data_IF_558885536882
#
_entry.id   IF_558885536882
#
_cell.length_a   1.000
_cell.length_b   1.000
_cell.length_c   1.000
_cell.angle_alpha   90.00
_cell.angle_beta   90.00
_cell.angle_gamma   90.00
#
_symmetry.space_group_name_H-M   'P 1'
#
loop_
_entity.id
_entity.type
_entity.pdbx_description
1 polymer ?
#
# COMPACT_ATOMS: atom_id res chain seq x y z
N UNK A 1 -1.87 -12.67 -8.53
CA UNK A 1 -0.92 -13.93 -7.97
C UNK A 1 -1.57 -15.14 -8.07
N UNK A 2 -0.59 -16.10 -9.12
CA UNK A 2 -0.97 -17.73 -9.05
C UNK A 2 0.05 -18.17 -8.13
N UNK A 3 -0.28 -19.39 -8.17
CA UNK A 3 0.58 -20.34 -7.02
C UNK A 3 2.03 -19.85 -7.91
N UNK A 4 1.89 -20.28 -9.17
CA UNK A 4 3.27 -19.96 -9.85
C UNK A 4 3.85 -18.73 -10.23
N UNK A 5 3.40 -17.83 -9.48
CA UNK A 5 4.13 -16.23 -9.25
C UNK A 5 4.66 -16.57 -8.01
N UNK A 6 4.38 -17.10 -6.92
CA UNK A 6 4.79 -17.42 -5.78
C UNK A 6 6.32 -18.51 -5.83
N UNK A 7 6.08 -19.47 -6.62
CA UNK A 7 6.67 -20.43 -6.82
C UNK A 7 8.19 -20.34 -7.95
N UNK A 8 7.89 -18.89 -8.61
CA UNK A 8 9.32 -18.50 -9.02
C UNK A 8 10.40 -17.78 -8.26
N UNK A 9 11.32 -18.67 -8.63
CA UNK A 9 12.53 -18.32 -7.53
C UNK A 9 13.41 -16.75 -8.37
N UNK A 10 12.77 -15.96 -9.21
CA UNK A 10 13.28 -15.04 -10.07
C UNK A 10 12.08 -13.81 -9.96
N UNK A 11 10.82 -13.86 -8.33
CA UNK A 11 10.62 -12.83 -8.70
C UNK A 11 11.26 -12.34 -7.40
N UNK A 12 11.55 -10.65 -7.81
CA UNK A 12 12.86 -9.87 -6.97
C UNK A 12 11.74 -8.94 -6.56
N UNK A 13 10.45 -8.76 -7.10
CA UNK A 13 9.44 -7.54 -6.47
C UNK A 13 8.16 -8.10 -6.47
N UNK A 14 7.90 -7.30 -4.71
CA UNK A 14 6.42 -8.11 -4.49
C UNK A 14 5.95 -6.72 -4.18
N UNK A 15 4.21 -6.85 -4.24
CA UNK A 15 3.13 -5.99 -3.75
C UNK A 15 2.18 -6.71 -2.54
N UNK A 16 2.36 -6.47 -1.35
CA UNK A 16 1.29 -7.48 -0.63
C UNK A 16 0.25 -5.98 -0.12
N UNK A 17 -1.18 -6.29 0.09
CA UNK A 17 -1.96 -5.44 0.72
C UNK A 17 -2.82 -6.14 1.99
N UNK A 18 -2.25 -5.39 2.61
CA UNK A 18 -2.43 -5.99 4.06
C UNK A 18 -3.97 -5.22 4.63
N UNK A 19 -4.75 -5.63 4.57
CA UNK A 19 -6.43 -5.48 4.51
C UNK A 19 -6.85 -5.13 6.41
N UNK A 20 -6.73 -3.92 6.67
CA UNK A 20 -7.15 -3.88 8.22
C UNK A 20 -8.32 -4.26 8.57
N UNK A 21 -9.14 -4.40 7.29
CA UNK A 21 -10.98 -4.63 7.70
C UNK A 21 -11.10 -6.19 7.44
N UNK A 22 -10.33 -7.07 7.63
CA UNK A 22 -9.93 -8.34 7.26
C UNK A 22 -10.21 -9.33 8.89
N UNK A 23 -10.08 -8.42 9.80
CA UNK A 23 -10.50 -8.83 10.75
C UNK A 23 -11.96 -8.61 11.50
N UNK A 24 -12.60 -9.88 11.17
CA UNK A 24 -13.71 -9.89 11.71
C UNK A 24 -13.81 -9.85 13.71
N UNK A 25 -13.31 -8.99 14.27
CA UNK A 25 -12.69 -9.29 15.30
C UNK A 25 -13.77 -7.68 16.18
N UNK A 26 -14.60 -7.73 17.48
CA UNK A 26 -14.96 -7.31 17.81
C UNK A 26 -14.44 -6.26 19.31
N UNK A 27 -14.50 -5.59 19.70
CA UNK A 27 -13.87 -4.61 20.90
C UNK A 27 -14.97 -5.69 21.87
N UNK A 28 -14.06 -5.59 23.45
CA UNK A 28 -15.71 -5.46 24.14
C UNK A 28 -16.82 -5.30 24.26
N UNK A 29 -17.31 -3.63 23.51
CA UNK A 29 -18.48 -3.25 23.65
C UNK A 29 -18.92 -3.24 22.00
N UNK A 30 -18.61 -4.55 21.25
CA UNK A 30 -18.88 -4.70 20.32
C UNK A 30 -19.15 -4.10 18.90
N UNK A 31 -17.85 -3.23 18.96
CA UNK A 31 -17.39 -1.88 17.94
C UNK A 31 -16.07 -3.21 16.96
N UNK A 32 -16.53 -2.98 15.93
CA UNK A 32 -15.88 -3.27 14.58
C UNK A 32 -14.42 -2.63 15.16
N UNK A 33 -13.21 -4.11 15.25
CA UNK A 33 -11.66 -3.03 14.85
C UNK A 33 -11.78 -3.08 13.80
N UNK A 34 -11.72 -1.94 13.56
CA UNK A 34 -11.29 -1.50 11.68
C UNK A 34 -9.97 -0.88 11.96
N UNK A 35 -8.94 -1.60 11.25
CA UNK A 35 -7.52 -1.00 11.57
C UNK A 35 -7.60 -0.49 10.14
N UNK A 36 -5.99 0.34 10.15
CA UNK A 36 -5.48 0.91 9.02
C UNK A 36 -5.15 0.04 7.85
N UNK A 37 -5.18 0.07 6.50
CA UNK A 37 -5.37 -0.83 5.55
C UNK A 37 -3.99 -0.42 5.13
N UNK A 38 -2.87 -1.33 5.07
CA UNK A 38 -1.11 -0.66 4.26
C UNK A 38 -1.18 -1.67 2.91
N UNK A 39 -0.13 -1.38 2.25
CA UNK A 39 0.30 -1.53 1.11
C UNK A 39 2.19 -1.71 1.15
N UNK A 40 2.55 -2.65 1.52
CA UNK A 40 4.29 -3.11 1.48
C UNK A 40 4.42 -3.23 -0.12
N UNK A 41 5.60 -2.71 -0.46
CA UNK A 41 6.11 -2.79 -2.05
C UNK A 41 7.56 -3.13 -1.28
N UNK A 42 7.77 -4.73 -2.33
CA UNK A 42 9.62 -4.59 -1.86
C UNK A 42 9.84 -4.86 -3.17
N UNK A 43 11.40 -4.24 -3.67
CA UNK A 43 12.01 -4.54 -4.75
C UNK A 43 13.43 -4.86 -4.25
N UNK A 44 13.84 -6.36 -4.50
CA UNK A 44 14.88 -7.13 -4.25
C UNK A 44 15.87 -6.97 -5.86
N UNK A 45 15.46 -6.32 -6.77
CA UNK A 45 16.25 -6.00 -7.83
C UNK A 45 17.69 -5.08 -7.83
N UNK A 46 17.65 -4.98 -8.64
CA UNK A 46 18.71 -3.79 -8.73
C UNK A 46 18.77 -2.29 -9.84
N UNK A 47 17.48 -2.44 -10.06
CA UNK A 47 17.01 -1.19 -10.90
C UNK A 47 15.66 -1.15 -10.23
N UNK A 48 15.26 0.16 -10.50
CA UNK A 48 14.14 1.01 -10.36
C UNK A 48 12.65 -0.02 -10.59
N UNK A 49 11.71 -0.56 -10.51
CA UNK A 49 10.63 -1.12 -10.47
C UNK A 49 9.26 -0.29 -10.27
N UNK A 50 8.56 -0.12 -11.70
CA UNK A 50 6.54 0.57 -11.46
C UNK A 50 5.94 -0.26 -10.91
N UNK A 51 5.29 0.12 -9.54
CA UNK A 51 4.23 -0.50 -8.92
C UNK A 51 2.73 0.33 -9.40
N UNK A 52 1.98 -0.48 -10.21
CA UNK A 52 0.59 0.21 -10.10
C UNK A 52 -0.28 0.07 -8.79
N UNK A 53 -0.58 1.75 -8.25
CA UNK A 53 -1.02 1.61 -7.27
C UNK A 53 -2.54 1.04 -7.07
N UNK A 54 -2.99 0.02 -6.32
CA UNK A 54 -4.67 -0.83 -6.05
C UNK A 54 -5.44 0.77 -6.29
N UNK A 55 -6.47 0.71 -7.19
CA UNK A 55 -7.84 1.38 -7.53
C UNK A 55 -8.82 0.62 -7.33
N UNK A 56 -9.01 0.09 -5.88
CA UNK A 56 -9.88 -0.98 -5.34
C UNK A 56 -11.37 0.12 -5.12
N UNK A 57 -11.50 1.16 -5.03
CA UNK A 57 -12.49 1.76 -5.09
C UNK A 57 -12.44 3.43 -5.65
N UNK A 58 -13.57 4.17 -5.67
CA UNK A 58 -13.22 5.93 -5.76
C UNK A 58 -13.03 6.59 -5.17
N UNK A 59 -11.82 7.34 -4.93
CA UNK A 59 -11.23 8.21 -4.41
C UNK A 59 -10.17 7.65 -3.31
N UNK A 60 -9.66 6.77 -3.85
CA UNK A 60 -8.61 5.64 -2.49
C UNK A 60 -7.39 6.70 -3.23
N UNK A 61 -6.46 6.67 -2.06
CA UNK A 61 -5.18 7.55 -1.92
C UNK A 61 -3.89 6.44 -0.84
N UNK A 62 -3.18 6.60 -1.64
CA UNK A 62 -2.06 5.92 -0.86
C UNK A 62 -1.31 7.05 -0.36
N UNK A 63 -0.74 7.01 1.26
CA UNK A 63 0.01 7.71 1.97
C UNK A 63 1.08 7.16 2.18
N UNK A 64 2.48 8.02 1.76
CA UNK A 64 3.61 7.21 2.17
C UNK A 64 3.96 7.43 3.40
N UNK A 65 4.02 5.80 4.13
CA UNK A 65 4.82 5.46 5.64
C UNK A 65 5.92 5.86 5.77
N UNK A 66 6.47 4.93 4.58
CA UNK A 66 7.58 5.04 4.88
C UNK A 66 8.50 4.27 3.55
N UNK A 67 9.46 5.14 3.43
CA UNK A 67 10.45 4.31 1.75
C UNK A 67 11.78 4.29 1.93
N UNK A 68 12.71 3.27 1.91
CA UNK A 68 14.02 2.99 2.92
C UNK A 68 15.01 3.85 1.45
N UNK A 69 14.24 4.18 0.59
CA UNK A 69 15.34 4.94 -0.24
C UNK A 69 15.52 6.52 -0.65
N UNK A 70 14.40 7.00 0.23
CA UNK A 70 13.25 8.37 0.66
C UNK A 70 14.60 9.41 1.09
N UNK A 71 15.38 10.08 0.14
CA UNK A 71 15.98 11.20 0.99
C UNK A 71 15.63 12.06 1.69
N UNK A 72 14.09 11.94 1.73
CA UNK A 72 13.72 13.29 2.27
C UNK A 72 12.90 12.40 4.02
N UNK A 73 13.43 11.13 3.97
CA UNK A 73 13.05 10.92 5.55
C UNK A 73 11.72 10.78 5.56
N UNK A 74 10.88 10.99 7.02
CA UNK A 74 9.22 11.30 7.05
C UNK A 74 8.56 12.73 6.67
N UNK A 75 9.29 13.36 5.24
CA UNK A 75 8.97 14.35 4.95
C UNK A 75 7.45 14.30 4.54
N UNK A 76 5.83 15.04 4.74
CA UNK A 76 4.66 14.28 3.84
C UNK A 76 4.60 14.80 2.97
N UNK A 77 4.71 13.87 2.11
CA UNK A 77 4.62 13.83 0.76
C UNK A 77 2.86 13.88 -0.06
N UNK A 78 2.50 14.66 -1.11
CA UNK A 78 1.14 14.35 -1.51
C UNK A 78 1.01 12.25 -1.27
N UNK A 79 -0.66 12.77 -1.08
CA UNK A 79 -1.04 11.30 -1.47
C UNK A 79 -1.03 10.53 -2.72
N UNK A 80 -0.17 9.24 -3.03
CA UNK A 80 -0.58 8.89 -4.59
C UNK A 80 -2.03 8.56 -4.45
N UNK A 81 -3.02 8.55 -6.15
CA UNK A 81 -3.95 8.06 -6.08
C UNK A 81 -3.86 6.45 -6.10
N UNK A 82 -5.41 5.79 -6.35
CA UNK A 82 -5.30 4.48 -6.52
C UNK A 82 -5.28 5.14 -8.16
N UNK A 83 -3.97 3.66 -9.07
CA UNK A 83 -4.06 3.46 -10.18
C UNK A 83 -2.85 4.38 -10.90
N UNK A 84 -1.91 5.73 -10.02
CA UNK A 84 -0.71 6.04 -10.24
C UNK A 84 0.21 5.06 -10.03
N UNK A 85 1.21 4.83 -10.44
CA UNK A 85 2.65 4.52 -10.66
C UNK A 85 3.07 4.76 -9.38
N UNK A 86 4.12 4.13 -8.76
CA UNK A 86 4.56 4.31 -7.70
C UNK A 86 6.11 3.29 -8.07
N UNK A 87 7.35 4.41 -8.29
CA UNK A 87 8.61 3.93 -8.76
C UNK A 87 8.89 3.66 -7.30
N UNK A 88 10.11 2.62 -7.49
CA UNK A 88 10.53 2.07 -5.88
C UNK A 88 11.76 1.85 -6.56
N UNK A 89 12.61 2.10 -6.10
CA UNK A 89 13.94 2.15 -6.48
C UNK A 89 14.45 0.91 -5.99
N UNK A 90 15.75 0.87 -6.63
CA UNK A 90 16.49 -0.43 -6.79
C UNK A 90 16.84 -0.82 -4.59
N UNK A 91 16.77 -2.39 -4.95
CA UNK A 91 17.02 -2.84 -3.20
C UNK A 91 16.09 -2.10 -1.92
N UNK A 92 14.96 -1.57 -2.33
CA UNK A 92 14.48 -1.07 -1.30
C UNK A 92 13.23 -1.14 -1.15
N UNK A 93 12.24 -1.07 -0.27
CA UNK A 93 10.71 -1.35 0.63
C UNK A 93 10.14 0.10 0.63
N UNK A 94 9.50 0.41 0.71
CA UNK A 94 7.84 1.48 0.72
C UNK A 94 6.65 0.47 1.57
N UNK A 95 6.21 1.27 2.27
CA UNK A 95 5.14 0.98 2.99
C UNK A 95 4.03 2.34 2.62
N UNK A 96 3.08 1.67 2.30
CA UNK A 96 1.78 3.30 1.92
C UNK A 96 0.54 2.57 2.82
N UNK A 97 -0.16 3.64 3.68
CA UNK A 97 -1.09 3.22 4.07
C UNK A 97 -2.26 4.31 3.28
N UNK A 98 -3.14 3.73 3.32
CA UNK A 98 -4.91 3.70 2.60
C UNK A 98 -5.22 4.79 3.17
N UNK A 99 -5.83 6.44 2.28
CA UNK A 99 -6.39 6.94 2.82
C UNK A 99 -8.06 6.95 1.66
N UNK A 100 -8.99 6.77 2.42
CA UNK A 100 -10.30 6.70 1.68
C UNK A 100 -11.05 8.31 2.05
N UNK A 101 -11.23 8.89 1.08
CA UNK A 101 -11.93 9.87 0.91
C UNK A 101 -13.21 9.78 1.64
N UNK A 102 -13.71 10.03 2.83
CA UNK A 102 -15.18 10.04 3.05
C UNK A 102 -16.11 11.12 2.31
N UNK A 103 -17.00 10.66 1.08
CA UNK A 103 -18.09 11.61 0.41
C UNK A 103 -18.54 12.07 1.82
N UNK A 104 -18.90 13.58 1.57
CA UNK A 104 -19.31 14.18 2.49
C UNK A 104 -20.86 14.08 2.10
N UNK A 105 -21.51 13.36 2.95
CA UNK A 105 -23.25 13.41 2.80
C UNK A 105 -23.62 14.53 2.91
N UNK A 106 -24.56 15.35 2.16
CA UNK A 106 -25.06 16.35 2.05
C UNK A 106 -24.67 16.98 1.30
N UNK A 107 -24.97 17.68 0.43
CA UNK A 107 -24.81 19.19 -0.62
C UNK A 107 -25.81 19.35 -1.34
#
# INVERSE_FOLDING_TARGET
MTEEDWQHAHTRCLGVRLSGDAIEETDALGRRIADDTFLILLNAHHEPTPFVLPAHRRGVSWVRVLDTAARDGTRRVRPARGGEVYELEARSLAVLRLRVRKARPWA
#
